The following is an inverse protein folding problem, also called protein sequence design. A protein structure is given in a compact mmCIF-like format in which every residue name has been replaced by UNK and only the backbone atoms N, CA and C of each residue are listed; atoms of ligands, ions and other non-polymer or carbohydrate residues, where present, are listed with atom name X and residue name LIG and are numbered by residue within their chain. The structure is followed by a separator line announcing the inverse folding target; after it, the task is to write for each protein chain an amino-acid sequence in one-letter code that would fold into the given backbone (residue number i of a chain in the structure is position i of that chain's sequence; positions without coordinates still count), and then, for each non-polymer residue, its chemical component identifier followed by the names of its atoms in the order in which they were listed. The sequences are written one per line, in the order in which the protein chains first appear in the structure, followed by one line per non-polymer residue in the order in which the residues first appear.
data_IF_180727806031
#
_entry.id   IF_180727806031
#
_cell.length_a   1.000
_cell.length_b   1.000
_cell.length_c   1.000
_cell.angle_alpha   90.00
_cell.angle_beta   90.00
_cell.angle_gamma   90.00
#
_symmetry.space_group_name_H-M   'P 1'
#
loop_
_entity.id
_entity.type
_entity.pdbx_description
1 polymer ?
#
# COMPACT_ATOMS: atom_id res chain seq x y z
N UNK A 1 -30.86 12.93 -19.77
CA UNK A 1 -30.79 14.09 -18.88
C UNK A 1 -29.71 13.77 -18.12
N UNK A 2 -28.99 14.45 -17.21
CA UNK A 2 -27.95 13.97 -16.32
C UNK A 2 -28.47 14.81 -15.66
N UNK A 3 -28.98 14.42 -14.41
CA UNK A 3 -28.70 15.52 -13.23
C UNK A 3 -28.30 14.24 -11.79
N UNK A 4 -26.77 14.73 -11.70
CA UNK A 4 -26.27 15.97 -10.84
C UNK A 4 -27.27 15.92 -9.82
N UNK A 5 -26.92 15.39 -8.68
CA UNK A 5 -26.97 15.59 -6.84
C UNK A 5 -25.79 15.41 -6.48
N UNK A 6 -24.01 16.09 -6.82
CA UNK A 6 -23.40 16.28 -5.77
C UNK A 6 -23.65 16.61 -4.80
N UNK A 7 -23.67 16.45 -3.41
CA UNK A 7 -23.32 17.06 -2.40
C UNK A 7 -23.83 15.97 -1.09
N UNK A 8 -22.91 15.30 -0.71
CA UNK A 8 -22.83 14.85 0.60
C UNK A 8 -21.67 14.91 1.63
N UNK A 9 -20.90 16.10 1.64
CA UNK A 9 -19.93 16.15 3.15
C UNK A 9 -19.18 15.36 3.37
N UNK A 10 -17.76 15.99 3.27
CA UNK A 10 -16.81 15.42 4.23
C UNK A 10 -16.81 14.30 4.95
N UNK A 11 -15.94 13.65 4.20
CA UNK A 11 -15.19 12.21 4.84
C UNK A 11 -14.47 12.65 5.80
N UNK A 12 -14.86 12.66 7.40
CA UNK A 12 -13.93 13.02 8.39
C UNK A 12 -13.64 12.14 9.17
N UNK A 13 -13.29 10.92 8.20
CA UNK A 13 -12.56 9.74 9.29
C UNK A 13 -11.17 9.65 8.71
N UNK A 14 -10.32 9.36 9.69
CA UNK A 14 -9.22 9.07 9.60
C UNK A 14 -9.05 7.77 8.65
N UNK A 15 -8.50 7.77 7.98
CA UNK A 15 -7.99 6.62 6.55
C UNK A 15 -7.59 5.23 7.50
N UNK A 16 -7.31 5.65 8.58
CA UNK A 16 -7.43 4.11 9.36
C UNK A 16 -8.14 3.45 9.90
N UNK A 17 -9.73 3.77 10.16
CA UNK A 17 -10.65 3.52 10.45
C UNK A 17 -11.59 2.61 9.54
N UNK A 18 -11.76 2.03 8.21
CA UNK A 18 -12.17 1.47 7.37
C UNK A 18 -11.51 0.26 6.54
N UNK A 19 -9.88 0.84 6.41
CA UNK A 19 -8.93 -0.34 5.88
C UNK A 19 -9.31 -1.53 6.01
N UNK A 20 -9.67 -2.69 5.58
CA UNK A 20 -9.08 -3.87 6.20
C UNK A 20 -7.82 -4.17 6.80
N UNK A 21 -7.68 -4.59 7.92
CA UNK A 21 -6.35 -4.83 8.22
C UNK A 21 -5.89 -5.97 7.34
N UNK A 22 -6.79 -6.99 6.86
CA UNK A 22 -6.05 -8.06 5.70
C UNK A 22 -5.75 -7.46 4.13
N UNK A 23 -6.44 -6.06 4.11
CA UNK A 23 -5.50 -5.43 3.04
C UNK A 23 -4.50 -5.22 3.13
N UNK A 24 -3.70 -4.92 4.05
CA UNK A 24 -2.53 -4.15 4.24
C UNK A 24 -1.39 -5.35 4.70
N UNK A 25 0.24 -4.83 4.00
CA UNK A 25 0.80 -5.59 4.15
C UNK A 25 2.28 -4.50 4.57
N UNK A 26 3.01 -5.30 4.56
CA UNK A 26 4.42 -5.15 5.82
C UNK A 26 5.78 -5.55 4.32
N UNK A 27 6.48 -4.50 3.83
CA UNK A 27 7.58 -4.51 3.12
C UNK A 27 8.64 -4.48 3.66
N UNK A 28 10.07 -5.17 3.46
CA UNK A 28 11.16 -4.64 4.04
C UNK A 28 12.21 -4.96 2.66
N UNK A 29 13.49 -4.37 3.21
CA UNK A 29 14.75 -5.07 2.20
C UNK A 29 14.86 -3.81 0.93
N UNK A 30 13.85 -2.66 1.20
CA UNK A 30 13.85 -1.83 0.12
C UNK A 30 15.00 -1.20 -0.45
N UNK A 31 15.35 -1.04 -1.31
CA UNK A 31 16.97 -0.60 -1.73
C UNK A 31 16.78 0.87 -1.41
N UNK A 32 17.74 1.30 -1.07
CA UNK A 32 17.83 2.82 -0.63
C UNK A 32 17.27 3.95 -1.95
N UNK A 33 17.70 3.80 -3.21
CA UNK A 33 17.58 4.36 -4.22
C UNK A 33 15.78 4.47 -4.58
N UNK A 34 15.37 3.38 -3.86
CA UNK A 34 13.88 3.75 -4.17
C UNK A 34 13.16 4.58 -3.31
N UNK A 35 12.05 5.19 -4.41
CA UNK A 35 11.65 6.35 -3.70
C UNK A 35 9.91 6.07 -3.54
N UNK A 36 8.94 6.87 -2.87
CA UNK A 36 7.73 6.34 -2.51
C UNK A 36 6.65 6.44 -4.09
N UNK A 37 6.74 7.00 -4.83
CA UNK A 37 6.33 7.25 -5.73
C UNK A 37 6.41 6.25 -7.01
N UNK A 38 7.83 5.41 -7.16
CA UNK A 38 8.48 4.53 -7.76
C UNK A 38 7.73 3.12 -7.28
N UNK A 39 7.81 3.37 -5.68
CA UNK A 39 7.08 2.02 -4.84
C UNK A 39 5.76 2.15 -5.61
N UNK A 40 4.92 2.99 -5.11
CA UNK A 40 3.50 3.31 -6.03
C UNK A 40 3.43 2.55 -6.97
N UNK A 41 4.31 3.46 -7.87
CA UNK A 41 4.05 2.60 -9.34
C UNK A 41 4.20 1.67 -9.79
N UNK A 42 5.14 0.60 -9.24
CA UNK A 42 5.38 -0.76 -9.09
C UNK A 42 4.38 -1.54 -8.25
N UNK A 43 3.07 -1.15 -7.83
CA UNK A 43 1.77 -1.59 -6.96
C UNK A 43 0.45 -1.04 -6.92
N UNK A 44 1.00 0.24 -7.58
CA UNK A 44 -1.04 0.83 -8.02
C UNK A 44 -1.50 -0.19 -9.02
N UNK A 45 -0.93 -0.92 -9.90
CA UNK A 45 -1.86 -1.80 -10.39
C UNK A 45 -2.53 -3.03 -9.73
N UNK A 46 -2.17 -3.15 -8.82
CA UNK A 46 -3.05 -4.00 -7.87
C UNK A 46 -4.43 -3.56 -7.80
N UNK A 47 -4.27 -2.04 -7.28
CA UNK A 47 -5.98 -1.58 -6.72
C UNK A 47 -5.17 -0.61 -5.97
N UNK A 48 -6.21 0.29 -5.54
CA UNK A 48 -5.67 2.04 -4.78
C UNK A 48 -4.82 1.44 -3.82
N UNK A 49 -4.54 2.10 -4.01
CA UNK A 49 -3.13 1.65 -2.45
C UNK A 49 -2.53 3.19 -1.85
N UNK A 50 -2.12 3.40 -0.53
CA UNK A 50 -1.76 3.68 -0.05
C UNK A 50 -0.39 3.34 0.43
N UNK A 51 0.73 4.16 0.14
CA UNK A 51 1.84 3.77 0.70
C UNK A 51 2.74 4.70 1.46
N UNK A 52 3.46 4.06 2.68
CA UNK A 52 3.95 5.11 3.70
C UNK A 52 5.55 4.37 3.30
N UNK A 53 6.37 4.57 3.00
CA UNK A 53 8.15 4.06 3.03
C UNK A 53 8.96 5.36 3.68
N UNK A 54 9.80 4.17 4.34
CA UNK A 54 10.78 4.81 5.19
C UNK A 54 12.14 4.95 3.86
N UNK A 55 12.42 5.97 3.98
CA UNK A 55 13.77 6.12 2.45
C UNK A 55 14.72 6.56 3.16
N UNK A 56 15.79 6.07 2.20
CA UNK A 56 17.20 7.07 3.10
C UNK A 56 17.78 5.72 4.29
N UNK A 57 17.43 4.46 4.14
CA UNK A 57 17.85 3.48 5.44
C UNK A 57 19.01 2.81 4.96
N UNK A 58 20.04 2.71 5.68
CA UNK A 58 21.63 2.17 5.40
C UNK A 58 21.37 0.83 4.66
N UNK A 59 22.05 0.18 3.80
CA UNK A 59 22.08 -0.90 3.63
C UNK A 59 21.04 -1.57 3.18
N UNK A 60 20.18 -0.73 2.25
CA UNK A 60 19.28 -1.21 1.76
C UNK A 60 18.30 -1.78 2.56
N UNK A 61 18.32 -1.15 3.76
CA UNK A 61 17.10 -1.71 4.75
C UNK A 61 15.56 -0.62 4.78
N UNK A 62 15.53 -0.43 3.63
CA UNK A 62 14.37 0.33 3.74
C UNK A 62 13.29 -0.43 4.19
N UNK A 63 11.87 0.05 4.31
CA UNK A 63 10.93 -0.14 4.71
C UNK A 63 9.36 0.26 4.13
N UNK A 64 8.66 -0.47 4.12
CA UNK A 64 7.03 0.70 3.50
C UNK A 64 5.79 -0.50 4.04
N UNK A 65 5.48 0.61 4.80
CA UNK A 65 3.80 0.24 5.10
C UNK A 65 2.93 0.57 4.05
N UNK A 66 1.85 -0.89 3.21
CA UNK A 66 1.11 -0.57 2.14
C UNK A 66 -0.14 -1.06 2.28
N UNK A 67 -1.18 0.04 2.20
CA UNK A 67 -2.41 -0.36 2.13
C UNK A 67 -3.19 -0.35 0.98
N UNK A 68 -3.92 -1.53 0.41
CA UNK A 68 -4.90 -1.38 -0.51
C UNK A 68 -6.24 -1.31 -0.04
N UNK A 69 -7.03 -1.17 -1.33
CA UNK A 69 -8.72 -0.68 -0.41
C UNK A 69 -9.33 -2.21 -0.31
N UNK A 70 -8.74 -2.75 -0.78
CA UNK A 70 -9.51 -4.34 -1.45
C UNK A 70 -8.50 -5.33 -1.02
N UNK A 71 -9.25 -6.76 -0.40
CA UNK A 71 -8.06 -7.74 0.29
C UNK A 71 -7.61 -8.78 -0.73
N UNK A 72 -8.26 -8.86 -1.93
CA UNK A 72 -7.74 -9.69 -3.55
C UNK A 72 -6.21 -8.56 -3.71
N UNK A 73 -6.27 -7.48 -3.58
CA UNK A 73 -5.02 -6.84 -4.08
C UNK A 73 -3.59 -7.55 -3.81
N UNK A 74 -3.79 -7.46 -1.98
CA UNK A 74 -2.45 -8.66 -1.22
C UNK A 74 -2.51 -9.46 -1.84
N UNK A 75 -3.39 -10.84 -2.07
CA UNK A 75 -3.45 -12.08 -3.01
C UNK A 75 -2.70 -11.82 -4.41
N UNK A 76 -3.06 -10.75 -5.00
CA UNK A 76 -1.91 -10.70 -6.48
C UNK A 76 -0.85 -10.42 -6.21
N UNK A 77 -0.34 -9.50 -5.17
CA UNK A 77 0.86 -8.94 -4.84
C UNK A 77 1.61 -10.31 -4.32
N UNK A 78 0.91 -11.23 -3.71
CA UNK A 78 2.05 -12.33 -3.11
C UNK A 78 2.12 -13.60 -4.01
N UNK A 79 1.19 -13.50 -5.24
CA UNK A 79 1.27 -14.60 -6.76
C UNK A 79 2.41 -13.87 -7.66
N UNK A 80 2.54 -12.38 -7.48
CA UNK A 80 3.08 -12.17 -8.50
C UNK A 80 4.77 -11.92 -8.25
N UNK A 81 4.63 -10.73 -7.17
CA UNK A 81 6.02 -10.80 -6.43
C UNK A 81 7.15 -11.34 -6.07
N UNK A 82 8.36 -11.15 -6.73
CA UNK A 82 9.48 -12.34 -5.73
C UNK A 82 9.94 -12.01 -5.03
N UNK A 83 9.24 -12.11 -3.66
CA UNK A 83 9.41 -11.37 -2.98
C UNK A 83 8.96 -12.94 -1.77
N UNK A 84 10.14 -13.41 -0.96
CA UNK A 84 10.08 -14.12 -0.15
C UNK A 84 8.86 -13.89 1.46
N UNK A 85 7.98 -13.80 1.59
CA UNK A 85 7.17 -14.16 2.36
C UNK A 85 7.63 -14.36 3.68
N UNK A 86 7.51 -12.98 4.78
CA UNK A 86 8.06 -12.68 6.23
C UNK A 86 7.31 -13.84 7.15
N UNK A 87 6.73 -14.87 7.40
CA UNK A 87 6.08 -15.53 7.94
C UNK A 87 6.33 -15.21 9.44
N UNK A 88 7.35 -14.34 10.33
CA UNK A 88 7.81 -14.09 11.34
C UNK A 88 8.61 -12.36 11.28
N UNK A 89 7.30 -11.69 11.34
CA UNK A 89 7.56 -10.57 11.77
C UNK A 89 7.36 -9.92 13.21
N UNK A 90 8.72 -9.54 14.04
CA UNK A 90 8.61 -9.65 15.46
C UNK A 90 7.75 -8.71 16.01
#
# INVERSE_FOLDING_TARGET
MVDSNQSEKAYNGSYTDRIDPSSRMFIVGIPTRMDTNTLRSEIEHYGDVEVYLCENCEGDNGWAFVGFTRREAVERVCRQVKARPLRNAV
#
